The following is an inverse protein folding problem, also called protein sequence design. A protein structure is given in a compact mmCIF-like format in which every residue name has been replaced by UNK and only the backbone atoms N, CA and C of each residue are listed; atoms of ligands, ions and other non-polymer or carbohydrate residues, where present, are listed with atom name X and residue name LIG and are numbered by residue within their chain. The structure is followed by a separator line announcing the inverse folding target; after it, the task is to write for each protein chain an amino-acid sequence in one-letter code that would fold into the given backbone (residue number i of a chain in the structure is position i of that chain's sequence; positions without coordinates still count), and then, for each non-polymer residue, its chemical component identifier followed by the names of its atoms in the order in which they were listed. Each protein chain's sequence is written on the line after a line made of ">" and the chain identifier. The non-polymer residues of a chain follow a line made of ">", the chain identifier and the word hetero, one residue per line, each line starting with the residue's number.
data_IF_308850770745
#
_entry.id   IF_308850770745
#
_cell.length_a   1.000
_cell.length_b   1.000
_cell.length_c   1.000
_cell.angle_alpha   90.00
_cell.angle_beta   90.00
_cell.angle_gamma   90.00
#
_symmetry.space_group_name_H-M   'P 1'
#
loop_
_entity.id
_entity.type
_entity.pdbx_description
1 polymer ?
#
# COMPACT_ATOMS: atom_id res chain seq x y z
N UNK A 1 -11.11 48.16 5.28
CA UNK A 1 -11.46 46.71 5.25
C UNK A 1 -10.59 45.97 4.18
N UNK A 2 -9.62 45.50 4.91
CA UNK A 2 -8.97 44.53 4.27
C UNK A 2 -8.48 43.16 4.17
N UNK A 3 -9.04 42.73 2.97
CA UNK A 3 -9.25 41.09 2.72
C UNK A 3 -8.15 40.43 3.00
N UNK A 4 -8.64 39.42 3.74
CA UNK A 4 -7.59 38.08 4.19
C UNK A 4 -7.42 37.77 2.90
N UNK A 5 -5.98 37.56 1.91
CA UNK A 5 -5.89 37.04 1.29
C UNK A 5 -4.85 35.86 1.27
N UNK A 6 -6.36 34.56 1.89
CA UNK A 6 -6.22 32.92 1.85
C UNK A 6 -4.69 32.61 1.08
N UNK A 7 -3.77 32.43 1.21
CA UNK A 7 -2.52 32.21 0.45
C UNK A 7 -2.68 30.33 0.68
N UNK A 8 -3.40 29.99 -0.35
CA UNK A 8 -3.27 28.68 -0.02
C UNK A 8 -2.28 28.30 -0.44
N UNK A 9 -1.61 26.96 0.24
CA UNK A 9 0.06 26.51 -0.19
C UNK A 9 0.15 26.23 -0.77
N UNK A 10 1.09 26.90 -2.39
CA UNK A 10 1.80 25.96 -3.43
C UNK A 10 2.17 24.79 -3.09
N UNK A 11 1.62 23.73 -4.07
CA UNK A 11 2.07 22.56 -4.49
C UNK A 11 2.18 21.44 -3.27
N UNK A 12 1.46 19.77 -4.04
CA UNK A 12 1.64 19.02 -3.34
C UNK A 12 3.16 18.55 -3.23
N UNK A 13 4.15 18.76 -2.18
CA UNK A 13 5.37 18.08 -1.87
C UNK A 13 5.36 16.70 -2.12
N UNK A 14 6.40 15.99 -3.43
CA UNK A 14 6.65 15.20 -4.06
C UNK A 14 7.29 14.25 -2.50
N UNK A 15 6.82 13.02 -1.81
CA UNK A 15 7.69 12.62 -0.70
C UNK A 15 8.68 11.79 -1.19
N UNK A 16 9.92 12.03 -0.88
CA UNK A 16 11.41 11.42 -0.71
C UNK A 16 11.61 10.31 0.90
N UNK A 17 10.49 10.11 1.26
CA UNK A 17 10.81 9.52 2.39
C UNK A 17 11.10 8.02 2.36
N UNK A 18 10.70 7.32 1.56
CA UNK A 18 10.96 5.82 0.77
C UNK A 18 11.86 5.64 -0.53
N UNK A 19 12.63 7.01 -0.64
CA UNK A 19 13.24 6.82 -1.76
C UNK A 19 14.39 6.11 -1.54
N UNK A 20 14.98 5.32 -2.23
CA UNK A 20 15.81 4.06 -2.75
C UNK A 20 16.14 2.87 -1.93
N UNK A 21 15.15 2.92 -0.73
CA UNK A 21 14.86 1.65 0.06
C UNK A 21 14.65 0.93 -0.88
N UNK A 22 15.27 -0.03 -0.29
CA UNK A 22 15.49 -1.61 -1.18
C UNK A 22 14.05 -2.28 -0.05
N UNK A 23 14.06 -2.35 1.08
CA UNK A 23 13.24 -2.98 1.93
C UNK A 23 12.51 -1.79 3.40
N UNK A 24 11.30 -1.81 3.69
CA UNK A 24 10.68 -1.59 5.19
C UNK A 24 10.89 -2.26 5.91
N UNK A 25 10.94 -2.01 7.29
CA UNK A 25 10.28 -2.71 8.43
C UNK A 25 8.87 -1.91 8.33
N UNK A 26 7.54 -2.23 8.65
CA UNK A 26 6.37 -2.00 8.81
C UNK A 26 5.99 -2.05 10.31
N UNK A 27 5.68 -1.51 11.49
CA UNK A 27 5.34 -2.04 12.76
C UNK A 27 3.89 -2.81 12.25
N UNK A 28 3.46 -3.87 13.07
CA UNK A 28 1.92 -4.26 12.51
C UNK A 28 1.15 -4.98 13.91
N UNK A 29 1.39 -3.91 15.22
CA UNK A 29 0.76 -4.12 16.63
C UNK A 29 1.97 -4.84 16.96
N UNK A 30 2.34 -6.01 17.64
CA UNK A 30 3.65 -6.32 18.11
C UNK A 30 4.66 -7.23 17.32
N UNK A 31 4.66 -7.32 16.15
CA UNK A 31 5.40 -7.75 15.12
C UNK A 31 5.65 -6.54 14.06
N UNK A 32 7.28 -6.64 13.71
CA UNK A 32 7.09 -6.19 12.57
C UNK A 32 7.37 -7.08 11.31
N UNK A 33 7.02 -6.40 9.77
CA UNK A 33 7.03 -6.72 8.39
C UNK A 33 8.06 -6.49 7.36
N UNK A 34 8.60 -7.25 7.06
CA UNK A 34 9.69 -6.43 6.23
C UNK A 34 8.94 -6.66 4.56
N UNK A 35 8.82 -5.41 4.47
CA UNK A 35 8.05 -5.21 3.02
C UNK A 35 9.00 -4.79 1.92
N UNK A 36 9.48 -5.68 0.70
CA UNK A 36 10.34 -5.59 -0.49
C UNK A 36 9.51 -4.41 -1.23
N UNK A 37 10.86 -3.55 -1.50
CA UNK A 37 10.37 -1.96 -2.30
C UNK A 37 10.87 -1.91 -3.83
N UNK A 38 9.83 -1.77 -4.88
CA UNK A 38 10.78 -1.76 -5.93
C UNK A 38 10.24 0.06 -6.22
N UNK A 39 11.43 0.31 -6.82
CA UNK A 39 11.72 2.64 -6.89
C UNK A 39 10.59 2.79 -7.61
N UNK A 40 9.85 2.23 -8.49
CA UNK A 40 8.95 3.15 -9.20
C UNK A 40 7.77 2.66 -8.95
N UNK A 41 7.36 1.39 -8.59
CA UNK A 41 5.85 1.12 -8.34
C UNK A 41 5.42 0.37 -7.25
N UNK A 42 6.76 1.02 -6.01
CA UNK A 42 6.15 0.84 -4.64
C UNK A 42 6.28 -0.82 -3.91
N UNK A 43 5.83 -0.88 -3.40
CA UNK A 43 5.99 -2.10 -2.15
C UNK A 43 5.53 -3.22 -2.94
N UNK A 44 6.04 -4.42 -3.02
CA UNK A 44 6.18 -5.87 -3.44
C UNK A 44 5.20 -6.52 -1.97
N UNK A 45 3.84 -7.19 -2.58
CA UNK A 45 2.90 -8.51 -2.31
C UNK A 45 3.65 -9.73 -2.75
N UNK A 46 3.49 -10.23 -2.24
CA UNK A 46 3.41 -12.00 -1.67
C UNK A 46 2.19 -12.64 -2.33
N UNK A 47 2.66 -13.32 -3.39
CA UNK A 47 1.53 -13.99 -3.96
C UNK A 47 1.09 -15.64 -3.66
N UNK A 48 0.13 -16.53 -3.27
CA UNK A 48 0.10 -17.54 -2.46
C UNK A 48 1.09 -19.08 -3.28
N UNK A 49 1.77 -18.41 -4.14
CA UNK A 49 2.94 -19.40 -5.18
C UNK A 49 4.02 -18.95 -4.38
N UNK A 50 4.40 -17.94 -3.50
CA UNK A 50 5.24 -17.43 -3.45
C UNK A 50 6.25 -16.26 -4.14
N UNK A 51 5.57 -16.33 -5.20
CA UNK A 51 5.86 -14.78 -5.98
C UNK A 51 5.64 -13.60 -5.65
N UNK A 52 6.61 -12.49 -6.01
CA UNK A 52 5.98 -11.05 -5.42
C UNK A 52 5.65 -10.55 -6.92
N UNK A 53 4.30 -9.68 -6.12
CA UNK A 53 4.11 -8.69 -7.62
C UNK A 53 4.01 -7.39 -6.63
N UNK A 54 3.66 -6.40 -7.12
CA UNK A 54 3.22 -5.32 -7.38
C UNK A 54 2.08 -4.94 -6.24
N UNK A 55 1.87 -4.33 -5.69
CA UNK A 55 0.42 -3.53 -4.86
C UNK A 55 -0.52 -3.23 -6.13
N UNK A 56 -1.63 -3.37 -6.13
CA UNK A 56 -2.51 -2.51 -7.34
C UNK A 56 -3.08 -2.25 -6.43
N UNK A 57 -3.32 -0.53 -6.28
CA UNK A 57 -4.46 0.14 -5.05
C UNK A 57 -5.48 0.06 -5.87
N UNK A 58 -6.55 -0.42 -6.71
CA UNK A 58 -7.73 -0.58 -7.14
C UNK A 58 -8.38 0.17 -6.84
N UNK A 59 -8.82 1.35 -6.60
CA UNK A 59 -9.37 2.21 -5.96
C UNK A 59 -11.03 2.38 -6.49
N UNK A 60 -11.53 1.43 -6.64
CA UNK A 60 -13.28 1.57 -7.10
C UNK A 60 -14.30 0.59 -7.10
N UNK A 61 -15.26 0.45 -6.23
CA UNK A 61 -16.41 -0.09 -6.33
C UNK A 61 -17.15 0.57 -7.34
N UNK A 62 -17.55 -0.48 -8.25
CA UNK A 62 -18.38 0.30 -9.45
C UNK A 62 -17.82 1.17 -10.72
N UNK A 63 -17.55 0.71 -11.59
CA UNK A 63 -17.60 1.14 -13.50
C UNK A 63 -16.57 1.62 -13.55
N UNK A 64 -16.00 0.93 -14.09
CA UNK A 64 -15.77 1.04 -15.87
C UNK A 64 -14.21 2.35 -15.57
N UNK A 65 -14.06 3.01 -14.86
CA UNK A 65 -12.90 4.07 -15.14
C UNK A 65 -11.61 3.39 -15.16
N UNK A 66 -10.66 3.96 -16.26
CA UNK A 66 -9.22 3.87 -16.33
C UNK A 66 -8.98 5.04 -15.29
N UNK A 67 -8.54 4.42 -13.64
CA UNK A 67 -7.57 4.99 -13.07
C UNK A 67 -6.14 4.56 -13.54
N UNK A 68 -6.00 5.86 -13.69
CA UNK A 68 -4.63 5.64 -14.17
C UNK A 68 -3.29 5.61 -12.77
N UNK A 69 -3.25 4.38 -13.06
CA UNK A 69 -1.97 3.97 -11.67
C UNK A 69 -1.00 4.56 -11.95
N UNK A 70 -1.22 5.50 -10.40
CA UNK A 70 -0.05 6.76 -9.86
C UNK A 70 1.26 6.17 -9.72
N UNK A 71 2.49 6.52 -9.75
CA UNK A 71 3.69 5.55 -9.62
C UNK A 71 4.01 6.33 -8.17
N UNK A 72 4.87 4.95 -7.99
CA UNK A 72 5.61 5.36 -6.02
C UNK A 72 6.21 6.66 -6.22
N UNK A 73 7.12 7.37 -7.09
CA UNK A 73 7.68 8.84 -6.82
C UNK A 73 6.18 9.82 -6.76
N UNK A 74 5.03 9.83 -7.29
CA UNK A 74 4.24 11.09 -8.18
C UNK A 74 3.15 10.80 -6.46
N UNK A 75 3.24 9.29 -5.16
CA UNK A 75 2.41 9.44 -4.45
C UNK A 75 3.07 10.06 -3.30
N UNK A 76 1.76 10.83 -2.54
CA UNK A 76 2.32 11.61 -1.15
C UNK A 76 2.52 10.25 0.09
N UNK A 77 3.22 10.98 0.92
CA UNK A 77 3.63 10.18 1.64
C UNK A 77 2.72 9.73 2.61
N UNK A 78 1.63 9.58 2.46
CA UNK A 78 0.35 9.30 3.39
C UNK A 78 -0.17 7.98 2.64
N UNK A 79 -0.07 8.18 1.08
CA UNK A 79 -0.60 7.14 0.43
C UNK A 79 0.45 6.05 0.07
N UNK A 80 1.93 6.65 0.37
CA UNK A 80 3.35 5.61 0.11
C UNK A 80 2.79 5.15 1.65
N UNK A 81 2.73 5.93 2.67
CA UNK A 81 2.58 4.68 4.43
C UNK A 81 1.37 3.46 4.28
N UNK A 82 0.18 4.37 3.76
CA UNK A 82 -1.00 3.53 3.58
C UNK A 82 -0.85 2.64 2.76
N UNK A 83 -0.06 2.69 1.37
CA UNK A 83 0.39 1.43 0.72
C UNK A 83 1.35 0.09 1.53
N UNK A 84 2.06 0.78 1.41
CA UNK A 84 3.20 0.58 2.60
C UNK A 84 2.65 -0.94 3.96
N UNK A 85 1.66 -0.24 4.71
CA UNK A 85 0.89 -0.59 5.67
C UNK A 85 -0.21 -2.00 4.93
N UNK A 86 -1.08 -1.83 4.11
CA UNK A 86 -1.60 -2.49 3.21
C UNK A 86 -1.39 -3.84 2.80
N UNK A 87 0.20 -3.49 2.40
CA UNK A 87 0.76 -4.56 1.61
C UNK A 87 1.67 -5.69 3.00
N UNK A 88 1.91 -4.92 3.62
CA UNK A 88 2.77 -5.66 4.93
C UNK A 88 1.87 -6.49 5.47
N UNK A 89 0.55 -5.93 6.10
CA UNK A 89 -0.66 -6.95 6.21
C UNK A 89 -0.83 -8.18 5.59
N UNK A 90 -1.09 -7.79 4.17
CA UNK A 90 -1.19 -9.13 3.08
C UNK A 90 0.19 -10.15 3.10
N UNK A 91 0.85 -9.18 3.28
CA UNK A 91 2.52 -10.48 3.19
C UNK A 91 2.23 -10.98 4.49
N UNK A 92 2.00 -10.51 5.62
CA UNK A 92 1.63 -11.12 7.01
C UNK A 92 1.10 -12.55 6.92
N UNK A 93 -0.05 -11.69 6.16
CA UNK A 93 -1.89 -12.86 6.22
C UNK A 93 -1.38 -13.99 5.30
N UNK A 94 -0.25 -13.64 3.88
CA UNK A 94 -0.19 -15.03 2.87
C UNK A 94 0.38 -16.04 3.75
N UNK A 95 2.19 -15.15 4.17
CA UNK A 95 2.89 -16.15 5.22
C UNK A 95 2.56 -16.77 5.85
N UNK A 96 1.51 -15.94 7.27
CA UNK A 96 0.87 -17.05 7.95
C UNK A 96 -0.08 -18.26 7.20
N UNK A 97 -0.18 -17.57 6.65
CA UNK A 97 -1.38 -19.08 5.59
C UNK A 97 -0.60 -20.10 5.14
N UNK A 98 0.58 -19.81 4.55
CA UNK A 98 1.36 -20.43 4.02
C UNK A 98 1.82 -21.76 5.25
N UNK A 99 2.17 -20.91 6.37
CA UNK A 99 2.73 -22.19 7.20
C UNK A 99 1.83 -23.03 8.12
N UNK A 100 0.60 -22.22 7.97
CA UNK A 100 -0.78 -23.21 9.08
C UNK A 100 -1.07 -24.53 8.14
N UNK A 101 -0.55 -24.71 7.12
CA UNK A 101 -0.88 -25.98 6.09
C UNK A 101 -2.34 -26.22 4.86
N UNK A 102 -2.75 -25.14 4.90
CA UNK A 102 -3.84 -25.07 4.15
C UNK A 102 -5.31 -25.82 4.29
N UNK A 103 -5.37 -25.42 6.11
CA UNK A 103 -6.92 -25.89 6.44
C UNK A 103 -7.75 -24.12 6.39
N UNK A 104 -8.41 -24.49 5.44
CA UNK A 104 -9.19 -23.52 4.84
C UNK A 104 -10.45 -23.83 5.81
N UNK A 105 -11.21 -22.33 6.43
CA UNK A 105 -12.58 -22.52 6.50
C UNK A 105 -12.68 -21.36 5.64
N UNK A 106 -12.99 -21.32 4.76
CA UNK A 106 -14.24 -20.29 3.72
C UNK A 106 -14.64 -19.54 4.65
N UNK A 107 -14.59 -18.31 5.04
CA UNK A 107 -14.43 -17.07 5.50
C UNK A 107 -14.00 -15.96 4.64
N UNK A 108 -14.78 -16.05 3.64
CA UNK A 108 -15.58 -14.58 3.15
C UNK A 108 -16.11 -13.63 3.97
N UNK A 109 -15.34 -12.74 4.84
CA UNK A 109 -15.74 -12.21 5.25
C UNK A 109 -16.37 -10.95 4.74
N UNK A 110 -17.38 -10.30 3.90
CA UNK A 110 -17.64 -9.12 3.05
C UNK A 110 -16.90 -8.10 3.63
N UNK A 111 -16.95 -7.26 2.60
CA UNK A 111 -16.43 -5.80 2.71
C UNK A 111 -18.24 -5.04 2.94
N UNK A 112 -18.61 -4.28 4.00
CA UNK A 112 -19.52 -3.91 3.87
C UNK A 112 -20.23 -2.93 2.59
N UNK A 113 -21.02 -3.31 1.93
CA UNK A 113 -21.31 -2.11 1.15
C UNK A 113 -22.04 -0.88 2.19
#
# INVERSE_FOLDING_TARGET
>A
MNALDIHLPKGFSKSTLYDGLPCVLVPLGQSEEEVTMDPVKGPMVMLLDGSMTHMQLVRGIAGGGQIAEKLWPQMTSTEQTCALHACARKNRYIRERLEDGGQQESGLRGFPK
#
